data_IF_233597403451
#
_entry.id   IF_233597403451
#
_cell.length_a   1.000
_cell.length_b   1.000
_cell.length_c   1.000
_cell.angle_alpha   90.00
_cell.angle_beta   90.00
_cell.angle_gamma   90.00
#
_symmetry.space_group_name_H-M   'P 1'
#
loop_
_entity.id
_entity.type
_entity.pdbx_description
1 polymer ?
#
# COMPACT_ATOMS: atom_id res chain seq x y z
N UNK A 1 6.69 9.20 8.31
CA UNK A 1 5.92 8.42 7.80
C UNK A 1 5.68 6.48 8.64
N UNK A 2 4.72 6.36 8.71
CA UNK A 2 4.03 5.28 9.38
C UNK A 2 4.67 3.94 8.63
N UNK A 3 5.38 3.12 9.25
CA UNK A 3 5.81 1.88 8.88
C UNK A 3 5.04 1.14 8.28
N UNK A 4 4.31 0.27 7.33
CA UNK A 4 3.61 -0.51 6.94
C UNK A 4 3.23 -1.77 8.11
N UNK A 5 4.32 -2.03 8.84
CA UNK A 5 4.09 -3.43 9.58
C UNK A 5 3.24 -2.42 11.05
N UNK A 6 3.69 -1.31 11.18
CA UNK A 6 2.62 -0.36 12.42
C UNK A 6 1.24 -0.35 11.73
N UNK A 7 0.74 0.02 10.56
CA UNK A 7 -0.31 0.28 10.36
C UNK A 7 -1.56 -0.89 10.25
N UNK A 8 -2.89 -0.89 11.10
CA UNK A 8 -4.07 -1.50 10.83
C UNK A 8 -3.79 -1.63 9.34
N UNK A 9 -4.76 -3.32 9.50
CA UNK A 9 -5.46 -3.49 7.62
C UNK A 9 -6.05 -2.44 7.72
N UNK A 10 -6.66 -1.74 8.01
CA UNK A 10 -8.10 -0.81 7.81
C UNK A 10 -7.26 0.46 6.84
N UNK A 11 -5.97 1.03 7.85
CA UNK A 11 -4.92 2.00 7.17
C UNK A 11 -4.45 1.60 6.01
N UNK A 12 -4.12 0.18 5.63
CA UNK A 12 -3.30 -0.10 4.60
C UNK A 12 -3.95 -0.04 3.37
N UNK A 13 -5.56 -0.45 3.62
CA UNK A 13 -6.40 -0.62 2.85
C UNK A 13 -7.00 0.80 2.46
N UNK A 14 -7.06 1.61 3.38
CA UNK A 14 -7.11 3.13 2.57
C UNK A 14 -6.07 3.54 2.02
N UNK A 15 -4.86 3.05 2.27
CA UNK A 15 -3.40 4.15 1.84
C UNK A 15 -3.43 3.81 0.26
N UNK A 16 -3.89 1.99 0.09
CA UNK A 16 -4.13 1.54 -1.30
C UNK A 16 -4.73 2.37 -2.29
N UNK A 17 -6.02 2.76 -1.85
CA UNK A 17 -6.95 2.96 -2.49
C UNK A 17 -6.63 4.48 -2.65
N UNK A 18 -5.65 5.15 -2.03
CA UNK A 18 -5.20 7.05 -2.18
C UNK A 18 -4.38 6.85 -2.78
N UNK A 19 -3.59 5.70 -3.15
CA UNK A 19 -2.49 5.82 -3.86
C UNK A 19 -2.62 5.48 -5.38
N UNK A 20 -3.92 4.61 -5.51
CA UNK A 20 -4.50 4.37 -6.63
C UNK A 20 -4.75 5.42 -7.46
N UNK A 21 -5.57 6.15 -6.18
CA UNK A 21 -6.34 7.59 -7.20
C UNK A 21 -5.61 8.46 -7.22
N UNK A 22 -4.06 8.78 -6.55
CA UNK A 22 -3.07 9.65 -7.13
C UNK A 22 -2.55 9.15 -8.29
N UNK A 23 -2.31 7.52 -8.14
CA UNK A 23 -1.57 7.35 -9.47
C UNK A 23 -2.28 7.49 -10.52
N UNK A 24 -3.81 7.90 -10.78
CA UNK A 24 -4.21 8.32 -12.14
C UNK A 24 -3.45 9.56 -12.43
N UNK A 25 -3.28 10.48 -11.54
CA UNK A 25 -3.07 12.05 -12.15
C UNK A 25 -1.37 12.24 -11.59
N UNK A 26 -0.93 11.42 -11.28
CA UNK A 26 0.51 11.41 -11.04
C UNK A 26 1.69 11.66 -12.04
N UNK A 27 2.84 12.71 -12.21
CA UNK A 27 3.75 12.78 -12.90
C UNK A 27 4.28 11.34 -13.02
N UNK A 28 5.41 11.06 -13.73
CA UNK A 28 5.87 9.94 -13.85
C UNK A 28 6.72 9.42 -13.04
N UNK A 29 7.36 10.51 -12.15
CA UNK A 29 8.31 10.40 -10.93
C UNK A 29 7.62 10.18 -10.16
N UNK A 30 6.34 10.65 -9.69
CA UNK A 30 5.66 10.63 -8.39
C UNK A 30 4.66 9.07 -8.79
N UNK A 31 4.30 9.02 -10.18
CA UNK A 31 3.83 7.04 -10.57
C UNK A 31 5.00 6.38 -10.06
N UNK A 32 6.38 6.25 -10.38
CA UNK A 32 7.34 5.26 -10.03
C UNK A 32 6.97 5.00 -8.25
N UNK A 33 7.19 6.05 -7.75
CA UNK A 33 7.13 6.43 -6.13
C UNK A 33 6.30 5.74 -5.73
N UNK A 34 5.04 6.20 -6.34
CA UNK A 34 3.40 5.37 -5.85
C UNK A 34 2.75 3.62 -6.23
N UNK A 35 4.12 3.93 -7.27
CA UNK A 35 3.65 1.98 -7.47
C UNK A 35 4.92 1.58 -6.53
N UNK A 36 6.40 1.45 -6.10
CA UNK A 36 6.79 1.59 -5.23
C UNK A 36 5.83 1.16 -3.55
N UNK A 37 5.35 2.40 -3.28
CA UNK A 37 3.93 2.27 -2.22
C UNK A 37 3.58 0.88 -2.35
N UNK A 38 2.44 1.49 -3.52
CA UNK A 38 1.83 -0.10 -3.75
C UNK A 38 1.92 -1.32 -3.35
N UNK A 39 3.38 -1.69 -4.30
CA UNK A 39 3.49 -2.72 -3.82
C UNK A 39 4.17 -3.37 -2.59
N UNK A 40 4.52 -2.10 -1.68
CA UNK A 40 4.64 -2.02 -0.39
C UNK A 40 3.68 -2.66 0.93
N UNK A 41 2.28 -2.01 0.58
CA UNK A 41 1.42 -2.34 0.92
C UNK A 41 0.36 -3.17 0.70
N UNK A 42 0.45 -4.02 -0.81
CA UNK A 42 0.03 -5.52 -0.93
C UNK A 42 1.40 -6.53 -0.31
N UNK A 43 2.49 -6.06 -0.40
CA UNK A 43 3.06 -7.05 0.45
C UNK A 43 2.55 -7.37 1.56
N UNK A 44 2.69 -6.42 2.42
CA UNK A 44 2.08 -6.06 3.97
C UNK A 44 0.44 -7.17 4.13
N UNK A 45 -0.36 -6.74 3.44
CA UNK A 45 -1.45 -7.34 3.45
C UNK A 45 -1.65 -8.40 2.93
N UNK A 46 -0.83 -8.80 1.90
CA UNK A 46 -0.30 -10.48 1.72
C UNK A 46 0.08 -11.37 2.86
N UNK A 47 0.73 -11.21 3.10
CA UNK A 47 1.42 -11.35 4.65
C UNK A 47 0.48 -11.71 5.58
N UNK A 48 -0.36 -10.84 6.14
CA UNK A 48 -0.78 -10.80 7.00
C UNK A 48 -2.39 -11.71 6.70
N UNK A 49 -2.36 -11.95 4.99
CA UNK A 49 -3.85 -12.52 4.86
C UNK A 49 -3.18 -14.18 5.25
N UNK A 50 -1.91 -14.15 4.85
CA UNK A 50 -1.51 -15.94 4.78
C UNK A 50 -1.00 -16.66 6.00
N UNK A 51 -0.40 -15.08 7.13
CA UNK A 51 -0.28 -15.57 8.52
C UNK A 51 -1.52 -15.74 9.22
N UNK A 52 -2.83 -15.40 8.53
CA UNK A 52 -4.62 -15.48 9.25
C UNK A 52 -4.78 -16.83 8.67
N UNK A 53 -4.28 -17.75 7.74
CA UNK A 53 -4.53 -18.59 7.53
C UNK A 53 -3.87 -19.89 7.93
N UNK A 54 -3.03 -19.91 8.61
CA UNK A 54 -2.55 -20.55 9.00
C UNK A 54 -3.09 -20.81 10.98
#
# INVERSE_FOLDING_TARGET
>A
MKNTKAMSYKELESELLKNRTELRTASLTKKRELISRDHDLMVEMDSRWNSKKN
#
